data_IF_033781985115
#
_entry.id   IF_033781985115
#
_cell.length_a   1.000
_cell.length_b   1.000
_cell.length_c   1.000
_cell.angle_alpha   90.00
_cell.angle_beta   90.00
_cell.angle_gamma   90.00
#
_symmetry.space_group_name_H-M   'P 1'
#
loop_
_entity.id
_entity.type
_entity.pdbx_description
1 polymer ?
#
# COMPACT_ATOMS: atom_id res chain seq x y z
N UNK A 1 53.21 -44.19 6.75
CA UNK A 1 52.06 -43.95 7.18
C UNK A 1 51.78 -42.74 6.95
N UNK A 2 50.70 -42.14 6.78
CA UNK A 2 49.83 -40.62 6.49
C UNK A 2 50.28 -40.05 5.09
N UNK A 3 49.21 -41.36 4.39
CA UNK A 3 48.55 -39.49 3.87
C UNK A 3 47.07 -39.90 3.63
N UNK A 4 46.43 -41.15 4.26
CA UNK A 4 45.25 -41.74 3.79
C UNK A 4 44.17 -40.59 4.73
N UNK A 5 44.41 -39.98 5.23
CA UNK A 5 43.24 -39.52 6.33
C UNK A 5 43.22 -37.93 6.26
N UNK A 6 43.53 -37.40 4.88
CA UNK A 6 42.95 -35.96 4.38
C UNK A 6 42.08 -36.63 3.34
N UNK A 7 41.53 -37.76 2.56
CA UNK A 7 40.47 -37.94 1.58
C UNK A 7 39.25 -38.30 2.63
N UNK A 8 39.73 -39.32 3.94
CA UNK A 8 38.29 -39.19 4.66
C UNK A 8 37.88 -37.96 5.28
N UNK A 9 38.54 -36.69 5.41
CA UNK A 9 38.18 -35.47 5.89
C UNK A 9 37.33 -34.71 4.73
N UNK A 10 37.47 -35.23 3.47
CA UNK A 10 37.20 -34.28 2.60
C UNK A 10 35.20 -35.25 2.11
N UNK A 11 35.90 -36.60 2.36
CA UNK A 11 34.34 -37.21 2.01
C UNK A 11 33.26 -37.20 3.05
N UNK A 12 33.63 -36.33 4.25
CA UNK A 12 32.47 -36.03 5.52
C UNK A 12 32.27 -34.72 5.58
N UNK A 13 32.73 -33.89 4.61
CA UNK A 13 32.43 -32.24 4.41
C UNK A 13 31.77 -32.55 2.76
N UNK A 14 31.03 -33.76 2.23
CA UNK A 14 30.24 -33.29 1.90
C UNK A 14 28.24 -32.96 2.39
N UNK A 15 28.13 -31.60 2.12
CA UNK A 15 27.18 -31.21 2.37
C UNK A 15 25.83 -31.78 1.67
N UNK A 16 25.09 -32.23 2.65
CA UNK A 16 23.93 -32.60 1.88
C UNK A 16 23.24 -31.41 1.58
N UNK A 17 24.04 -31.30 0.45
CA UNK A 17 23.32 -30.40 -0.56
C UNK A 17 22.05 -31.02 -1.09
N UNK A 18 21.00 -30.55 0.02
CA UNK A 18 19.45 -30.41 -0.51
C UNK A 18 19.56 -29.58 -1.58
N UNK A 19 19.71 -29.55 -3.14
CA UNK A 19 19.95 -28.95 -4.06
C UNK A 19 18.43 -28.03 -4.16
N UNK A 20 18.32 -26.87 -3.48
CA UNK A 20 17.36 -26.18 -3.44
C UNK A 20 16.56 -25.85 -5.00
N UNK A 21 15.46 -26.24 -5.55
CA UNK A 21 15.44 -26.29 -6.91
C UNK A 21 14.76 -25.27 -7.44
N UNK A 22 14.54 -23.90 -6.40
CA UNK A 22 14.55 -22.37 -6.62
C UNK A 22 15.17 -21.70 -5.60
N UNK A 23 15.91 -20.87 -6.05
CA UNK A 23 16.03 -19.91 -5.52
C UNK A 23 15.40 -18.66 -5.09
N UNK A 24 15.24 -17.70 -3.91
CA UNK A 24 14.42 -16.64 -3.99
C UNK A 24 14.69 -15.88 -5.00
N UNK A 25 15.76 -15.72 -5.81
CA UNK A 25 15.77 -14.47 -6.81
C UNK A 25 15.19 -15.29 -7.59
N UNK A 26 15.13 -16.71 -8.37
CA UNK A 26 13.64 -17.44 -9.56
C UNK A 26 12.77 -17.18 -9.39
N UNK A 27 12.41 -17.36 -8.09
CA UNK A 27 10.55 -17.04 -7.68
C UNK A 27 10.62 -15.69 -7.64
N UNK A 28 11.08 -14.49 -7.40
CA UNK A 28 11.20 -13.28 -7.83
C UNK A 28 11.37 -13.02 -9.52
N UNK A 29 11.94 -14.05 -10.29
CA UNK A 29 12.22 -13.51 -11.58
C UNK A 29 10.98 -13.70 -12.26
N UNK A 30 10.53 -14.69 -11.75
CA UNK A 30 8.87 -15.42 -12.70
C UNK A 30 8.09 -15.06 -12.14
N UNK A 31 7.88 -13.79 -11.36
CA UNK A 31 6.92 -12.94 -11.22
C UNK A 31 6.84 -11.76 -12.58
N UNK A 32 7.91 -11.67 -13.35
CA UNK A 32 7.84 -10.70 -14.54
C UNK A 32 7.86 -11.84 -15.98
N UNK A 33 7.97 -12.93 -15.48
CA UNK A 33 8.05 -13.50 -17.00
C UNK A 33 6.40 -13.78 -17.54
N UNK A 34 6.82 -13.72 -19.22
CA UNK A 34 5.72 -14.39 -19.74
C UNK A 34 5.40 -15.68 -19.31
N UNK A 35 3.87 -16.87 -19.49
CA UNK A 35 3.37 -17.89 -19.49
C UNK A 35 4.21 -18.75 -20.40
N UNK A 36 4.71 -18.38 -21.27
CA UNK A 36 5.93 -18.91 -22.21
C UNK A 36 7.18 -19.30 -21.77
N UNK A 37 7.84 -18.03 -21.25
CA UNK A 37 8.80 -17.90 -20.47
C UNK A 37 8.97 -18.65 -19.71
N UNK A 38 8.32 -18.58 -18.49
CA UNK A 38 7.59 -19.53 -17.50
C UNK A 38 7.90 -20.90 -18.22
N UNK A 39 6.89 -21.56 -18.64
CA UNK A 39 6.88 -22.84 -19.00
C UNK A 39 8.16 -23.61 -19.71
N UNK A 40 9.02 -22.60 -20.66
CA UNK A 40 10.35 -23.10 -20.24
C UNK A 40 11.53 -23.20 -19.79
N UNK A 41 11.11 -22.50 -19.06
CA UNK A 41 11.83 -22.30 -17.73
C UNK A 41 11.82 -23.24 -16.72
N UNK A 42 10.43 -23.55 -16.17
CA UNK A 42 10.24 -24.78 -15.32
C UNK A 42 10.11 -25.85 -15.70
N UNK A 43 9.85 -26.53 -17.24
CA UNK A 43 10.21 -27.76 -18.07
C UNK A 43 11.83 -28.29 -17.77
N UNK A 44 12.45 -27.36 -18.10
CA UNK A 44 13.86 -27.92 -17.77
C UNK A 44 14.55 -28.09 -16.38
N UNK A 45 13.73 -27.84 -15.58
CA UNK A 45 13.55 -27.96 -14.42
C UNK A 45 12.79 -29.34 -13.41
N UNK A 46 12.28 -30.05 -14.63
CA UNK A 46 11.80 -31.55 -14.31
C UNK A 46 10.27 -31.28 -14.06
N UNK A 47 9.71 -30.17 -14.24
CA UNK A 47 8.27 -29.45 -13.56
C UNK A 47 7.30 -29.64 -14.64
N UNK A 48 5.66 -30.49 -14.46
CA UNK A 48 5.29 -30.41 -15.35
C UNK A 48 3.99 -29.95 -15.16
N UNK A 49 3.03 -29.72 -16.56
CA UNK A 49 1.73 -29.36 -15.60
C UNK A 49 1.03 -29.98 -15.45
N UNK A 50 0.09 -29.61 -14.22
CA UNK A 50 -1.08 -30.49 -13.73
C UNK A 50 -2.40 -30.52 -14.33
N UNK A 51 -2.89 -30.97 -14.53
CA UNK A 51 -4.39 -30.63 -15.46
C UNK A 51 -5.33 -31.00 -14.54
N UNK A 52 -5.13 -31.88 -13.47
CA UNK A 52 -6.02 -32.56 -12.26
C UNK A 52 -6.17 -31.37 -11.30
N UNK A 53 -5.21 -30.75 -11.00
CA UNK A 53 -5.54 -29.54 -9.92
C UNK A 53 -6.48 -28.83 -9.83
N UNK A 54 -7.34 -28.83 -8.45
CA UNK A 54 -8.88 -28.07 -8.29
C UNK A 54 -8.57 -26.73 -8.24
N UNK A 55 -7.81 -26.09 -8.74
CA UNK A 55 -7.36 -24.55 -8.61
C UNK A 55 -6.96 -23.97 -10.23
N UNK A 56 -6.71 -24.64 -11.39
CA UNK A 56 -7.24 -24.35 -12.09
C UNK A 56 -8.16 -23.45 -12.86
N UNK A 57 -7.92 -22.22 -12.76
CA UNK A 57 -8.98 -20.68 -13.16
C UNK A 57 -7.74 -20.62 -14.53
N UNK A 58 -8.67 -19.85 -15.55
CA UNK A 58 -8.09 -18.88 -16.25
C UNK A 58 -7.00 -18.71 -16.10
N UNK A 59 -6.45 -17.97 -15.12
CA UNK A 59 -5.35 -16.73 -14.58
C UNK A 59 -4.42 -17.82 -14.13
N UNK A 60 -4.71 -19.41 -13.21
CA UNK A 60 -3.58 -19.73 -12.74
C UNK A 60 -3.24 -21.47 -12.96
N UNK A 61 -2.07 -21.44 -13.25
CA UNK A 61 -1.44 -23.16 -14.15
C UNK A 61 -0.53 -23.38 -13.14
N UNK A 62 -0.74 -24.68 -12.43
CA UNK A 62 -0.17 -25.41 -11.53
C UNK A 62 0.71 -26.10 -12.32
N UNK A 63 1.94 -26.66 -11.60
CA UNK A 63 3.04 -27.78 -12.11
C UNK A 63 3.41 -28.21 -10.81
N UNK A 64 3.72 -29.59 -10.98
CA UNK A 64 4.12 -30.50 -10.18
C UNK A 64 5.71 -31.03 -11.11
N UNK A 65 6.61 -31.05 -9.90
CA UNK A 65 8.10 -32.04 -10.41
C UNK A 65 7.66 -33.18 -10.22
N UNK A 66 8.39 -34.17 -11.32
CA UNK A 66 8.55 -35.28 -11.56
C UNK A 66 9.76 -36.18 -10.37
N UNK A 67 9.10 -37.07 -9.82
CA UNK A 67 9.75 -37.50 -8.55
C UNK A 67 10.71 -38.56 -9.35
N UNK A 68 12.00 -38.20 -8.58
CA UNK A 68 13.48 -38.89 -9.00
C UNK A 68 13.26 -40.26 -7.78
N UNK A 69 14.10 -41.13 -8.71
CA UNK A 69 13.98 -42.27 -7.73
C UNK A 69 15.04 -41.95 -6.58
N UNK A 70 14.75 -41.99 -5.44
CA UNK A 70 15.26 -41.67 -3.73
C UNK A 70 15.09 -40.40 -3.54
N UNK A 71 14.19 -39.86 -3.97
CA UNK A 71 13.63 -38.29 -3.72
C UNK A 71 12.05 -38.85 -2.85
N UNK A 72 12.09 -38.11 -1.69
CA UNK A 72 10.34 -38.07 -1.04
C UNK A 72 9.64 -36.65 -0.74
N UNK A 73 10.03 -35.94 -1.59
CA UNK A 73 10.30 -34.27 -1.56
C UNK A 73 9.40 -34.11 -2.55
N UNK A 74 7.78 -33.84 -2.08
CA UNK A 74 6.97 -33.21 -2.72
C UNK A 74 7.14 -32.10 -3.37
N UNK A 75 6.84 -31.61 -4.01
CA UNK A 75 7.55 -29.80 -4.89
C UNK A 75 5.85 -29.43 -5.82
N UNK A 76 5.72 -28.46 -5.79
CA UNK A 76 4.66 -27.81 -6.90
C UNK A 76 5.18 -26.73 -6.92
N UNK A 77 4.86 -25.67 -8.12
CA UNK A 77 4.79 -24.35 -8.44
C UNK A 77 3.59 -23.96 -8.82
N UNK A 78 2.78 -22.89 -8.49
CA UNK A 78 2.09 -22.36 -9.08
C UNK A 78 1.87 -20.86 -9.94
N UNK A 79 1.94 -20.55 -10.80
CA UNK A 79 1.83 -19.24 -11.46
C UNK A 79 0.68 -18.43 -12.51
N UNK A 80 0.37 -17.29 -11.79
CA UNK A 80 -1.00 -17.14 -12.04
C UNK A 80 -1.25 -15.42 -12.17
N UNK A 81 -1.91 -14.79 -12.69
CA UNK A 81 -2.38 -13.22 -12.16
C UNK A 81 -3.90 -13.38 -11.63
N UNK A 82 -4.36 -12.73 -10.88
CA UNK A 82 -5.18 -12.47 -10.63
C UNK A 82 -5.50 -10.94 -9.73
N UNK A 83 -6.51 -9.93 -10.37
CA UNK A 83 -6.97 -8.70 -10.05
C UNK A 83 -5.37 -7.93 -9.85
N UNK A 84 -4.68 -7.97 -11.28
CA UNK A 84 -3.54 -7.23 -11.22
C UNK A 84 -2.25 -7.38 -10.64
N UNK A 85 -2.29 -8.77 -9.74
CA UNK A 85 -0.96 -9.33 -9.19
C UNK A 85 -0.35 -10.19 -9.43
N UNK A 86 0.69 -10.09 -9.87
CA UNK A 86 1.47 -11.70 -10.62
C UNK A 86 1.61 -12.36 -9.08
N UNK A 87 1.57 -13.56 -9.03
CA UNK A 87 1.62 -14.89 -8.02
C UNK A 87 2.88 -15.97 -8.54
N UNK A 88 3.34 -16.13 -7.45
CA UNK A 88 4.09 -17.70 -7.55
C UNK A 88 3.64 -18.35 -6.11
N UNK A 89 3.64 -19.22 -6.24
CA UNK A 89 2.76 -20.31 -5.26
C UNK A 89 4.02 -21.75 -5.03
N UNK A 90 5.36 -21.35 -4.34
CA UNK A 90 6.30 -22.45 -4.74
C UNK A 90 5.94 -23.24 -2.96
N UNK A 91 5.65 -24.98 -3.43
CA UNK A 91 5.03 -25.61 -2.44
C UNK A 91 6.26 -26.73 -2.49
N UNK A 92 6.76 -27.25 -1.38
CA UNK A 92 7.65 -27.95 -0.91
C UNK A 92 7.57 -28.84 0.26
N UNK A 93 7.46 -30.25 0.73
CA UNK A 93 7.16 -30.52 1.85
C UNK A 93 8.45 -31.13 2.18
N UNK A 94 9.79 -30.38 2.15
CA UNK A 94 10.69 -30.15 2.32
C UNK A 94 11.17 -29.02 3.35
N UNK A 95 11.20 -29.14 4.94
CA UNK A 95 11.65 -27.95 6.04
C UNK A 95 13.00 -27.24 5.64
N UNK A 96 14.05 -27.94 5.02
CA UNK A 96 15.67 -27.37 4.63
C UNK A 96 15.00 -26.14 3.59
N UNK A 97 14.15 -26.65 2.72
CA UNK A 97 14.01 -25.48 1.25
C UNK A 97 13.41 -24.52 2.04
N UNK A 98 12.49 -24.66 3.02
CA UNK A 98 11.89 -23.39 3.65
C UNK A 98 12.63 -22.38 4.27
N UNK A 99 13.48 -23.21 5.03
CA UNK A 99 14.53 -22.22 6.45
C UNK A 99 15.48 -21.59 5.23
N UNK A 100 15.90 -22.47 4.40
CA UNK A 100 16.51 -21.47 3.10
C UNK A 100 16.13 -20.70 2.30
N UNK A 101 14.88 -20.37 1.69
CA UNK A 101 14.41 -19.66 1.56
C UNK A 101 13.89 -18.19 2.52
N UNK A 102 13.54 -18.42 3.64
CA UNK A 102 13.10 -17.57 4.37
C UNK A 102 14.53 -16.96 4.29
N UNK A 103 15.91 -17.40 4.78
CA UNK A 103 17.45 -16.54 4.85
C UNK A 103 17.39 -15.85 3.95
N UNK A 104 17.21 -16.47 2.40
CA UNK A 104 17.46 -15.69 1.33
C UNK A 104 16.62 -14.44 1.10
N UNK A 105 15.72 -14.45 2.01
CA UNK A 105 14.34 -12.89 1.81
C UNK A 105 14.97 -11.83 2.31
N UNK A 106 15.59 -12.39 3.47
CA UNK A 106 16.49 -10.88 4.04
C UNK A 106 17.69 -10.97 3.73
N UNK A 107 18.10 -11.35 2.91
CA UNK A 107 19.91 -11.27 1.93
C UNK A 107 19.42 -10.21 0.77
N UNK A 108 18.15 -10.53 -0.16
CA UNK A 108 17.80 -9.85 -1.06
C UNK A 108 17.17 -8.59 -1.24
N UNK A 109 16.64 -8.44 0.78
CA UNK A 109 16.35 -7.17 0.84
C UNK A 109 15.01 -6.93 1.38
N UNK A 110 14.65 -8.02 1.70
CA UNK A 110 12.94 -8.06 2.15
C UNK A 110 13.06 -7.79 3.43
N UNK A 111 12.14 -6.54 3.97
CA UNK A 111 12.13 -6.53 5.09
C UNK A 111 10.76 -6.78 6.13
N UNK A 112 10.63 -7.63 7.08
CA UNK A 112 9.65 -7.99 8.14
C UNK A 112 8.25 -6.83 8.30
N UNK A 113 7.09 -6.63 8.14
CA UNK A 113 6.16 -6.15 8.48
C UNK A 113 5.94 -6.42 10.25
N UNK A 114 5.48 -5.30 10.54
CA UNK A 114 5.49 -4.98 12.47
C UNK A 114 4.33 -6.23 13.46
N UNK A 115 3.38 -6.41 11.97
CA UNK A 115 1.92 -7.39 13.02
C UNK A 115 1.82 -8.33 11.93
N UNK A 116 2.72 -9.00 11.55
CA UNK A 116 2.62 -10.57 11.66
C UNK A 116 2.67 -11.69 12.96
N UNK A 117 2.04 -10.50 13.78
CA UNK A 117 1.86 -11.10 15.43
C UNK A 117 0.52 -11.90 15.62
N UNK A 118 0.00 -12.61 14.42
CA UNK A 118 -0.83 -13.26 14.11
C UNK A 118 -0.71 -14.88 14.71
N UNK A 119 -0.54 -14.79 15.95
CA UNK A 119 -0.41 -16.68 16.78
C UNK A 119 -0.57 -18.02 15.97
N UNK A 120 -0.22 -18.18 14.63
CA UNK A 120 -0.89 -19.07 13.89
C UNK A 120 0.98 -18.94 13.30
N UNK A 121 1.12 -20.70 12.39
CA UNK A 121 2.22 -20.43 11.77
C UNK A 121 1.84 -19.86 10.24
N UNK A 122 1.25 -18.58 9.89
CA UNK A 122 0.83 -17.82 9.11
C UNK A 122 2.24 -16.24 9.12
N UNK A 123 2.74 -16.93 7.94
CA UNK A 123 3.55 -16.34 7.21
C UNK A 123 3.90 -14.79 7.62
N UNK A 124 5.53 -14.64 8.22
CA UNK A 124 6.29 -13.41 8.14
C UNK A 124 6.11 -12.83 6.90
N UNK A 125 5.29 -11.53 6.76
CA UNK A 125 4.66 -10.76 5.40
C UNK A 125 6.24 -10.14 5.52
N UNK A 126 6.69 -9.82 4.72
CA UNK A 126 7.94 -9.55 3.91
C UNK A 126 7.60 -8.42 2.87
N UNK A 127 8.42 -7.73 2.68
CA UNK A 127 7.72 -6.53 1.36
C UNK A 127 9.28 -6.10 0.92
N UNK A 128 8.89 -5.58 -0.15
CA UNK A 128 10.23 -5.44 -1.17
C UNK A 128 9.91 -4.66 -2.51
N UNK A 129 9.88 -2.93 -2.15
CA UNK A 129 9.74 -2.76 -3.69
C UNK A 129 7.61 -2.58 -4.12
N UNK A 130 8.01 -3.17 -5.35
CA UNK A 130 6.12 -3.97 -5.44
C UNK A 130 6.11 -5.23 -5.21
N UNK A 131 6.99 -5.94 -4.67
CA UNK A 131 6.85 -7.31 -4.56
C UNK A 131 6.34 -7.90 -2.69
N UNK A 132 5.61 -8.87 -2.23
CA UNK A 132 5.46 -9.42 -0.94
C UNK A 132 6.14 -10.46 -1.26
N UNK A 133 5.98 -11.05 0.37
CA UNK A 133 6.54 -12.31 0.23
C UNK A 133 6.01 -12.83 1.63
N UNK A 134 5.88 -14.11 1.62
CA UNK A 134 5.08 -14.93 3.21
C UNK A 134 5.02 -16.35 2.39
N UNK A 135 5.39 -16.98 3.50
CA UNK A 135 5.05 -18.20 4.17
C UNK A 135 4.09 -19.13 4.45
N UNK A 136 3.27 -20.52 4.44
CA UNK A 136 2.25 -20.71 4.95
C UNK A 136 2.61 -22.17 5.24
N UNK A 137 1.95 -22.83 6.12
CA UNK A 137 2.11 -24.33 6.25
C UNK A 137 0.90 -25.08 6.02
N UNK A 138 0.35 -25.98 5.67
CA UNK A 138 -0.60 -27.09 5.41
C UNK A 138 -0.30 -27.91 6.08
N UNK A 139 -0.96 -29.14 6.03
CA UNK A 139 -1.04 -30.45 6.78
C UNK A 139 -1.78 -31.44 5.42
N UNK A 140 -0.89 -31.90 5.17
CA UNK A 140 -1.82 -32.90 3.84
C UNK A 140 -1.66 -34.00 3.92
N UNK A 141 -2.93 -35.36 4.77
CA UNK A 141 -2.41 -36.58 4.70
C UNK A 141 -0.80 -36.84 5.61
N UNK A 142 -0.84 -36.04 6.81
CA UNK A 142 -0.12 -35.88 7.87
C UNK A 142 1.83 -35.59 7.48
N UNK A 143 1.57 -35.13 6.11
CA UNK A 143 2.67 -34.36 5.28
C UNK A 143 2.39 -33.05 5.79
N UNK A 144 3.40 -31.87 6.30
CA UNK A 144 3.85 -30.73 6.45
C UNK A 144 3.87 -29.94 4.94
N UNK A 145 3.22 -29.46 4.49
CA UNK A 145 3.57 -28.84 3.20
C UNK A 145 3.76 -27.56 3.29
N UNK A 146 5.00 -26.81 2.88
CA UNK A 146 5.37 -25.28 3.20
C UNK A 146 4.89 -24.73 1.83
N UNK A 147 4.46 -23.67 1.90
CA UNK A 147 3.88 -22.43 0.54
C UNK A 147 5.01 -21.40 0.88
N UNK A 148 5.64 -20.97 -0.37
CA UNK A 148 6.15 -19.75 -0.43
C UNK A 148 5.05 -18.75 -1.55
N UNK A 149 5.42 -17.75 -1.12
CA UNK A 149 4.00 -16.91 -1.95
C UNK A 149 4.81 -15.59 -1.94
N UNK A 150 5.41 -15.58 -3.52
CA UNK A 150 5.93 -14.27 -4.01
C UNK A 150 4.63 -13.57 -4.47
N UNK A 151 4.38 -12.41 -4.36
CA UNK A 151 3.51 -11.66 -4.79
C UNK A 151 4.09 -10.31 -5.76
N UNK A 152 3.88 -9.96 -6.98
CA UNK A 152 4.04 -8.71 -7.52
C UNK A 152 3.12 -8.03 -7.79
N UNK A 153 2.83 -6.91 -7.50
CA UNK A 153 1.80 -5.38 -7.90
C UNK A 153 1.92 -4.60 -8.61
N UNK A 154 1.03 -4.88 -9.94
CA UNK A 154 1.33 -3.82 -10.75
C UNK A 154 1.05 -2.55 -10.17
N UNK A 155 1.96 -1.29 -10.23
CA UNK A 155 1.31 0.09 -9.45
C UNK A 155 1.66 0.68 -10.62
N UNK A 156 1.06 2.33 -10.53
CA UNK A 156 0.72 3.08 -11.74
C UNK A 156 2.13 3.27 -11.64
N UNK A 157 2.74 4.31 -12.93
CA UNK A 157 3.86 4.67 -12.84
C UNK A 157 3.42 6.65 -12.48
N UNK A 158 4.27 7.00 -11.70
CA UNK A 158 4.47 8.28 -11.65
C UNK A 158 3.63 9.06 -12.96
N UNK A 159 4.14 9.15 -13.83
CA UNK A 159 3.53 10.17 -14.78
C UNK A 159 1.97 10.02 -15.30
N UNK A 160 1.54 8.83 -14.93
CA UNK A 160 0.03 8.39 -15.30
C UNK A 160 -0.71 8.79 -13.97
N UNK A 161 -0.12 9.13 -13.00
CA UNK A 161 -0.86 10.17 -11.67
C UNK A 161 -1.56 11.46 -11.95
N UNK A 162 -2.66 12.07 -12.26
CA UNK A 162 -3.23 13.10 -12.57
C UNK A 162 -3.42 13.87 -11.29
N UNK A 163 -4.29 13.13 -10.91
CA UNK A 163 -5.44 13.97 -10.07
C UNK A 163 -4.83 13.29 -8.50
N UNK A 164 -5.36 13.94 -7.06
CA UNK A 164 -5.27 13.83 -5.72
C UNK A 164 -5.65 12.17 -5.83
N UNK A 165 -7.02 12.27 -6.18
CA UNK A 165 -7.55 10.70 -6.16
C UNK A 165 -6.41 8.98 -6.84
N UNK A 166 -6.06 9.73 -7.68
CA UNK A 166 -5.29 8.51 -8.74
C UNK A 166 -4.09 8.14 -7.18
N UNK A 167 -3.05 9.22 -6.48
CA UNK A 167 -2.55 8.60 -5.36
C UNK A 167 -3.11 7.38 -4.40
N UNK A 168 -4.84 7.20 -4.52
CA UNK A 168 -5.09 6.37 -3.70
C UNK A 168 -4.85 4.97 -4.01
N UNK A 169 -4.75 4.77 -5.40
CA UNK A 169 -4.12 3.47 -6.05
C UNK A 169 -2.77 2.78 -5.15
N UNK A 170 -2.19 3.44 -4.60
CA UNK A 170 -0.93 3.21 -3.58
C UNK A 170 -0.90 2.59 -2.57
N UNK A 171 -1.21 1.48 -2.09
CA UNK A 171 -1.83 1.29 -0.54
C UNK A 171 -1.07 1.02 0.33
N UNK A 172 0.62 1.45 0.15
CA UNK A 172 1.71 1.86 1.11
C UNK A 172 2.71 2.98 1.22
N UNK A 173 3.48 2.99 2.35
CA UNK A 173 4.56 3.89 2.13
C UNK A 173 5.76 3.25 1.21
N UNK A 174 5.74 2.16 1.45
CA UNK A 174 7.21 1.05 0.49
C UNK A 174 6.89 1.19 -0.86
N UNK A 175 5.40 1.12 -1.31
CA UNK A 175 4.92 1.29 -2.94
C UNK A 175 5.12 2.72 -3.39
N UNK A 176 4.82 3.82 -2.39
CA UNK A 176 4.80 4.97 -3.04
C UNK A 176 6.48 5.35 -2.84
N UNK A 177 7.46 5.09 -1.99
CA UNK A 177 8.78 4.59 -2.30
C UNK A 177 9.17 4.49 -3.44
N UNK A 178 8.75 3.56 -4.12
CA UNK A 178 9.02 2.49 -5.30
C UNK A 178 8.78 3.41 -6.49
N UNK A 179 7.50 3.92 -6.53
CA UNK A 179 6.76 4.72 -7.24
C UNK A 179 7.76 6.25 -7.37
N UNK A 180 7.95 7.01 -6.53
CA UNK A 180 8.04 8.42 -6.52
C UNK A 180 9.46 8.17 -6.03
N UNK A 181 10.35 7.34 -5.89
CA UNK A 181 11.60 7.38 -4.84
C UNK A 181 11.90 7.52 -3.54
N UNK A 182 12.60 7.08 -2.55
CA UNK A 182 12.68 6.64 -1.67
C UNK A 182 12.77 8.37 -0.61
N UNK A 183 13.58 9.39 -1.71
CA UNK A 183 14.10 10.36 -1.36
C UNK A 183 12.76 11.18 -1.52
N UNK A 184 11.45 11.39 -1.79
CA UNK A 184 10.55 12.03 -2.22
C UNK A 184 9.35 11.44 -0.96
N UNK A 185 9.45 10.25 -0.12
CA UNK A 185 8.45 9.97 0.45
C UNK A 185 9.35 9.36 1.90
N UNK A 186 8.61 10.45 3.03
CA UNK A 186 9.09 10.39 4.71
C UNK A 186 7.89 9.65 5.42
N UNK A 187 8.56 8.61 6.38
CA UNK A 187 7.36 8.39 7.58
C UNK A 187 7.52 9.64 8.29
N UNK A 188 6.31 9.79 8.91
CA UNK A 188 5.87 11.54 9.77
C UNK A 188 5.27 10.63 10.69
N UNK A 189 4.40 11.80 11.46
CA UNK A 189 3.63 11.68 12.78
C UNK A 189 2.68 12.89 12.05
N UNK A 190 1.45 13.43 12.12
CA UNK A 190 0.45 14.05 11.91
C UNK A 190 -0.24 14.48 13.00
N UNK A 191 -0.23 15.36 13.67
CA UNK A 191 -1.04 15.91 14.79
C UNK A 191 -2.45 16.44 14.81
N UNK A 192 -3.47 15.65 14.71
CA UNK A 192 -5.03 16.70 15.25
C UNK A 192 -5.02 17.54 16.40
N UNK A 193 -4.13 17.10 17.77
CA UNK A 193 -4.28 17.83 18.67
C UNK A 193 -2.80 17.77 19.25
N UNK A 194 -2.36 18.16 20.34
CA UNK A 194 -1.69 17.78 21.11
C UNK A 194 -1.32 16.04 21.89
N UNK A 195 -2.80 15.96 21.83
CA UNK A 195 -2.73 14.86 22.28
C UNK A 195 -3.24 13.57 21.38
N UNK A 196 -3.48 13.55 19.82
CA UNK A 196 -4.17 13.18 19.21
C UNK A 196 -3.43 13.01 17.91
N UNK A 197 -2.76 11.60 17.79
CA UNK A 197 -1.68 11.72 16.43
C UNK A 197 -1.88 10.33 15.83
N UNK A 198 -1.84 10.43 14.46
CA UNK A 198 -1.69 9.08 13.92
C UNK A 198 -0.04 9.43 12.72
N UNK A 199 0.58 7.94 13.22
CA UNK A 199 1.50 7.43 11.86
C UNK A 199 1.52 8.03 10.39
N UNK A 200 2.02 8.50 9.82
CA UNK A 200 1.61 9.42 8.30
C UNK A 200 2.83 9.11 7.51
N UNK A 201 2.29 8.88 6.43
CA UNK A 201 3.37 9.28 5.10
C UNK A 201 3.30 10.80 4.75
N UNK A 202 4.82 11.20 4.65
CA UNK A 202 4.50 12.60 3.63
C UNK A 202 5.05 12.40 2.63
N UNK A 203 4.68 12.44 0.86
CA UNK A 203 5.11 12.64 -0.18
C UNK A 203 5.42 14.25 -0.28
N UNK A 204 6.49 14.08 -1.22
CA UNK A 204 7.25 15.25 -1.46
C UNK A 204 6.90 16.38 -0.08
N UNK A 205 7.94 16.12 1.07
CA UNK A 205 7.75 17.10 1.77
C UNK A 205 8.23 18.25 1.90
N UNK A 206 8.07 19.39 2.28
CA UNK A 206 8.07 20.73 2.72
C UNK A 206 8.70 21.11 0.64
N UNK A 207 7.40 21.05 -0.19
CA UNK A 207 6.98 21.24 -1.58
C UNK A 207 5.69 21.73 -1.88
N UNK A 208 5.72 22.24 -3.29
CA UNK A 208 4.40 22.43 -3.83
C UNK A 208 3.22 21.19 -3.91
N UNK A 209 4.32 19.99 -3.43
CA UNK A 209 3.24 18.67 -4.61
C UNK A 209 3.49 17.76 -3.07
N UNK A 210 3.71 18.69 -2.13
CA UNK A 210 3.14 17.57 -0.64
C UNK A 210 1.76 16.98 -0.20
N UNK A 211 1.68 15.82 -0.10
CA UNK A 211 0.55 15.00 0.37
C UNK A 211 0.91 14.28 1.31
N UNK A 212 -0.37 13.76 2.60
CA UNK A 212 -0.34 13.29 3.48
C UNK A 212 -0.94 12.12 3.42
N UNK A 213 -0.38 10.96 3.73
CA UNK A 213 -1.28 9.51 3.83
C UNK A 213 -1.54 9.68 5.68
N UNK A 214 -2.69 9.39 5.67
CA UNK A 214 -3.27 8.72 6.52
C UNK A 214 -3.35 7.01 7.03
N UNK A 215 -2.97 6.62 7.38
CA UNK A 215 -2.75 5.09 7.32
C UNK A 215 -3.92 4.41 8.45
N UNK A 216 -4.85 3.49 7.98
CA UNK A 216 -5.43 2.78 9.07
C UNK A 216 -4.58 1.58 9.39
N UNK A 217 -3.58 1.15 8.74
CA UNK A 217 -2.93 0.38 9.38
C UNK A 217 -1.20 1.24 9.59
N UNK A 218 -1.21 1.76 11.02
CA UNK A 218 -0.27 2.60 11.27
C UNK A 218 0.83 1.75 11.30
N UNK A 219 0.93 0.41 12.36
CA UNK A 219 2.39 -0.19 12.10
C UNK A 219 3.37 -0.32 10.76
N UNK A 220 2.40 -0.94 9.76
CA UNK A 220 2.60 -1.41 8.13
C UNK A 220 3.11 -0.27 7.25
N UNK A 221 2.21 1.04 7.95
CA UNK A 221 2.13 1.92 7.09
C UNK A 221 1.39 2.00 5.65
N UNK A 222 0.17 0.81 5.85
CA UNK A 222 -0.75 0.63 5.13
C UNK A 222 -2.22 0.47 5.16
N UNK A 223 -2.59 1.03 3.88
CA UNK A 223 -4.32 0.82 3.87
C UNK A 223 -4.25 2.20 4.70
N UNK A 224 -4.65 3.12 3.13
CA UNK A 224 -5.06 4.69 3.40
C UNK A 224 -6.60 5.36 3.75
N UNK A 225 -6.31 5.66 5.25
CA UNK A 225 -7.57 6.19 5.50
C UNK A 225 -8.25 7.36 4.99
N UNK A 226 -7.37 8.02 4.62
CA UNK A 226 -7.40 9.46 3.67
C UNK A 226 -5.94 10.08 3.17
N UNK A 227 -6.11 11.06 2.32
CA UNK A 227 -5.02 11.78 2.08
C UNK A 227 -5.35 13.38 2.30
N UNK A 228 -4.25 14.66 3.26
CA UNK A 228 -4.20 15.48 3.29
C UNK A 228 -3.69 16.33 1.93
N UNK A 229 -3.98 17.50 1.50
CA UNK A 229 -3.36 18.57 0.78
C UNK A 229 -3.65 19.77 0.62
N UNK A 230 -2.60 20.88 0.75
CA UNK A 230 -2.48 21.77 1.11
C UNK A 230 -2.72 22.43 2.51
N UNK A 231 -2.51 23.55 3.03
CA UNK A 231 -2.98 23.85 3.94
C UNK A 231 -1.38 24.10 5.20
N UNK A 232 -1.56 23.98 5.98
CA UNK A 232 -0.51 24.42 7.44
C UNK A 232 -0.83 22.80 8.10
N UNK A 233 -0.27 21.94 7.26
CA UNK A 233 -0.51 20.74 8.06
C UNK A 233 0.88 20.65 8.74
N UNK A 234 -0.03 20.08 10.43
CA UNK A 234 1.05 19.68 11.31
C UNK A 234 1.68 18.70 10.97
N UNK A 235 3.02 18.93 11.13
CA UNK A 235 3.64 16.94 10.91
C UNK A 235 4.98 17.31 11.77
N UNK A 236 5.60 16.41 12.58
CA UNK A 236 6.83 16.58 13.16
C UNK A 236 7.91 17.29 12.31
N UNK A 237 8.01 17.39 11.14
CA UNK A 237 8.65 18.07 10.32
C UNK A 237 8.35 19.15 9.34
N UNK A 238 7.16 19.46 10.00
CA UNK A 238 6.84 20.80 9.55
C UNK A 238 6.61 22.21 10.38
N UNK A 239 6.79 21.19 11.79
CA UNK A 239 6.38 22.17 12.74
C UNK A 239 7.66 22.52 13.19
N UNK A 240 8.66 22.71 12.73
CA UNK A 240 9.88 23.76 12.85
C UNK A 240 10.13 24.90 11.24
N UNK A 241 8.93 24.45 10.31
CA UNK A 241 9.19 25.61 8.83
C UNK A 241 8.15 26.66 9.08
N UNK A 242 6.87 26.14 9.81
CA UNK A 242 5.52 27.38 9.32
C UNK A 242 5.20 27.50 7.79
N UNK A 243 5.56 26.27 6.72
CA UNK A 243 5.28 26.81 5.64
C UNK A 243 3.70 26.14 5.33
N UNK A 244 3.32 27.33 5.35
CA UNK A 244 1.49 27.05 4.79
C UNK A 244 1.90 26.81 3.07
N UNK A 245 1.66 25.52 2.79
CA UNK A 245 1.29 25.12 0.99
C UNK A 245 0.18 25.84 0.51
N UNK A 246 0.00 27.21 0.33
CA UNK A 246 -1.05 27.92 -0.34
C UNK A 246 -1.40 27.43 -1.37
N UNK A 247 0.01 26.65 -2.52
CA UNK A 247 -0.54 26.27 -3.80
C UNK A 247 -0.17 25.18 -3.88
N UNK A 248 -1.08 24.47 -3.38
CA UNK A 248 -0.65 23.09 -4.02
C UNK A 248 -0.93 22.33 -5.13
N UNK A 249 0.02 21.73 -6.30
CA UNK A 249 -0.04 21.49 -7.37
C UNK A 249 -1.19 20.11 -7.74
N UNK A 250 -1.47 19.47 -6.46
CA UNK A 250 -2.51 18.57 -6.60
C UNK A 250 -4.04 18.74 -6.68
N UNK A 251 -4.85 18.64 -7.61
CA UNK A 251 -6.17 18.86 -7.53
C UNK A 251 -6.89 17.78 -7.63
N UNK A 252 -8.15 17.64 -6.97
CA UNK A 252 -9.07 16.65 -6.66
C UNK A 252 -9.26 16.37 -8.38
N UNK A 253 -10.02 15.52 -8.47
CA UNK A 253 -10.44 14.78 -9.59
C UNK A 253 -11.95 15.62 -9.98
N UNK A 254 -12.50 15.85 -9.19
CA UNK A 254 -13.40 16.98 -9.09
C UNK A 254 -13.61 18.22 -9.35
N UNK A 255 -12.33 19.23 -9.53
CA UNK A 255 -11.71 20.20 -9.91
C UNK A 255 -11.51 20.86 -8.27
N UNK A 256 -11.88 20.77 -7.52
CA UNK A 256 -11.38 21.40 -6.15
C UNK A 256 -9.97 21.37 -6.32
N UNK A 257 -9.07 22.42 -5.95
CA UNK A 257 -7.90 22.55 -5.71
C UNK A 257 -7.51 23.80 -4.67
N UNK A 258 -6.26 23.93 -3.96
CA UNK A 258 -5.97 24.88 -3.17
C UNK A 258 -5.84 26.04 -3.04
N UNK A 259 -6.55 26.91 -1.99
CA UNK A 259 -6.30 28.54 -3.11
C UNK A 259 -7.73 28.66 -3.55
N UNK A 260 -8.36 27.96 -4.01
CA UNK A 260 -10.06 27.96 -4.44
C UNK A 260 -10.62 29.03 -3.74
N UNK A 261 -11.48 30.16 -3.88
CA UNK A 261 -12.09 31.18 -3.11
C UNK A 261 -13.60 30.33 -2.90
N UNK A 262 -14.22 30.54 -1.72
CA UNK A 262 -15.57 30.27 -1.98
C UNK A 262 -16.63 30.49 -2.46
N UNK A 263 -16.27 31.37 -3.72
CA UNK A 263 -17.30 31.53 -4.61
C UNK A 263 -17.33 30.69 -5.85
N UNK A 264 -15.89 30.75 -5.87
CA UNK A 264 -15.70 29.81 -7.10
C UNK A 264 -16.04 28.10 -6.55
N UNK A 265 -15.75 27.62 -5.44
CA UNK A 265 -16.38 26.49 -5.08
C UNK A 265 -17.70 26.32 -5.08
N UNK A 266 -17.96 27.00 -4.58
CA UNK A 266 -20.10 27.31 -4.78
C UNK A 266 -20.57 27.44 -6.58
N UNK A 267 -19.37 28.10 -6.69
CA UNK A 267 -19.73 27.56 -8.59
C UNK A 267 -19.65 26.46 -8.88
N UNK A 268 -18.43 25.67 -8.51
CA UNK A 268 -18.49 24.66 -9.12
C UNK A 268 -19.35 23.49 -8.24
N UNK A 269 -19.68 23.68 -7.49
CA UNK A 269 -20.69 22.91 -6.60
C UNK A 269 -22.20 23.08 -7.02
N UNK A 270 -22.52 24.06 -8.24
CA UNK A 270 -24.39 24.73 -8.20
C UNK A 270 -24.79 24.53 -7.14
N UNK A 271 -24.14 24.99 -6.08
CA UNK A 271 -25.37 25.75 -4.98
C UNK A 271 -24.82 25.90 -3.84
N UNK A 272 -25.09 26.60 -2.80
CA UNK A 272 -24.51 26.59 -1.57
C UNK A 272 -24.30 25.57 -0.99
N UNK A 273 -22.71 26.12 0.11
CA UNK A 273 -21.89 25.07 0.36
C UNK A 273 -22.04 25.55 2.06
N UNK A 274 -22.60 24.72 3.12
CA UNK A 274 -22.41 25.03 4.56
C UNK A 274 -21.47 24.15 5.23
N UNK A 275 -20.77 25.24 5.85
CA UNK A 275 -19.72 24.95 6.82
C UNK A 275 -19.52 25.44 8.52
N UNK A 276 -18.84 25.02 9.30
CA UNK A 276 -18.75 25.78 10.93
C UNK A 276 -18.10 26.93 10.89
N UNK A 277 -18.86 27.81 11.49
CA UNK A 277 -18.37 29.13 11.37
C UNK A 277 -17.32 28.94 12.74
N UNK A 278 -15.61 30.24 12.31
CA UNK A 278 -14.48 30.57 13.14
C UNK A 278 -14.78 30.16 14.68
N UNK A 279 -13.87 29.90 14.90
CA UNK A 279 -14.06 29.90 17.20
C UNK A 279 -15.09 28.77 17.32
N UNK A 280 -15.40 27.34 16.62
CA UNK A 280 -15.66 26.31 16.95
C UNK A 280 -14.71 25.20 16.70
N UNK A 281 -14.85 24.20 17.60
CA UNK A 281 -14.00 23.01 17.18
C UNK A 281 -13.93 22.10 16.12
N UNK A 282 -14.77 22.46 15.13
CA UNK A 282 -14.79 22.55 13.67
C UNK A 282 -14.66 23.63 12.74
N UNK A 283 -14.22 24.91 13.20
CA UNK A 283 -14.14 25.57 12.30
C UNK A 283 -13.73 25.48 10.97
N UNK A 284 -14.06 26.35 9.93
CA UNK A 284 -14.03 25.87 8.53
C UNK A 284 -14.20 24.39 7.78
N UNK A 285 -14.40 23.64 8.24
CA UNK A 285 -15.05 22.29 7.71
C UNK A 285 -16.53 22.37 7.22
N UNK A 286 -16.20 21.32 6.34
CA UNK A 286 -18.11 21.66 5.90
C UNK A 286 -19.19 20.69 6.99
N UNK A 287 -19.94 21.13 7.16
CA UNK A 287 -21.08 20.98 7.80
C UNK A 287 -21.97 19.68 6.98
N UNK A 288 -22.74 18.60 7.04
CA UNK A 288 -23.02 17.84 7.09
C UNK A 288 -24.00 17.51 5.74
N UNK A 289 -24.57 17.14 5.19
CA UNK A 289 -25.25 17.13 4.08
C UNK A 289 -25.26 18.61 3.13
N UNK A 290 -24.03 18.96 2.60
CA UNK A 290 -24.21 19.60 1.59
C UNK A 290 -24.53 18.54 0.47
N UNK A 291 -25.61 19.48 -0.53
CA UNK A 291 -25.87 19.03 -1.80
C UNK A 291 -25.43 19.92 -2.87
N UNK A 292 -25.67 19.04 -4.27
CA UNK A 292 -24.63 19.95 -5.76
C UNK A 292 -23.96 18.91 -6.41
N UNK A 293 -23.08 19.02 -7.12
CA UNK A 293 -22.51 18.64 -8.12
C UNK A 293 -21.17 17.98 -7.60
N UNK A 294 -20.55 18.94 -6.19
CA UNK A 294 -19.31 18.03 -5.38
C UNK A 294 -19.53 16.84 -4.88
N UNK A 295 -19.15 15.70 -4.89
CA UNK A 295 -19.16 13.85 -3.97
C UNK A 295 -18.44 14.53 -2.59
N UNK A 296 -19.38 14.92 -1.63
CA UNK A 296 -18.50 15.45 -0.35
C UNK A 296 -18.08 14.33 0.38
N UNK A 297 -18.98 13.05 0.02
CA UNK A 297 -18.45 11.73 0.44
C UNK A 297 -16.54 11.23 0.41
N UNK A 298 -16.96 12.10 -0.53
CA UNK A 298 -15.66 11.24 -1.16
C UNK A 298 -14.21 12.97 -1.20
N UNK A 299 -14.62 13.58 -0.91
CA UNK A 299 -14.06 14.69 -0.75
C UNK A 299 -13.99 15.80 0.09
N UNK A 300 -13.04 15.84 0.78
CA UNK A 300 -13.73 16.90 2.16
C UNK A 300 -12.79 18.02 1.88
N UNK A 301 -13.45 18.87 2.31
CA UNK A 301 -12.69 20.63 2.35
C UNK A 301 -12.36 21.18 3.92
N UNK A 302 -11.06 21.98 3.83
CA UNK A 302 -11.48 22.74 4.95
C UNK A 302 -10.88 24.10 4.81
N UNK A 303 -11.44 25.19 4.78
CA UNK A 303 -11.87 26.18 4.52
C UNK A 303 -10.89 27.39 5.59
N UNK A 304 -10.48 27.97 5.33
CA UNK A 304 -9.70 29.08 5.86
C UNK A 304 -10.00 30.82 5.29
N UNK A 305 -10.23 31.96 6.70
CA UNK A 305 -10.38 33.04 5.76
C UNK A 305 -9.32 34.00 6.73
N UNK A 306 -9.40 34.77 5.72
CA UNK A 306 -8.41 36.26 5.89
C UNK A 306 -8.59 37.35 6.96
N UNK A 307 -10.28 37.29 6.66
CA UNK A 307 -11.12 38.77 7.51
C UNK A 307 -12.01 38.38 8.51
N UNK A 308 -12.21 36.99 8.64
CA UNK A 308 -13.50 36.76 9.44
C UNK A 308 -13.14 36.85 11.21
N UNK A 309 -12.07 37.52 11.29
CA UNK A 309 -11.80 38.21 12.90
C UNK A 309 -12.32 39.05 13.94
N UNK A 310 -13.69 39.00 12.51
CA UNK A 310 -14.52 40.27 13.65
C UNK A 310 -15.03 39.50 14.59
N UNK A 311 -14.77 40.11 15.46
CA UNK A 311 -15.84 39.26 17.15
C UNK A 311 -17.25 39.16 16.92
N UNK A 312 -17.86 39.23 16.05
CA UNK A 312 -19.40 39.09 15.48
C UNK A 312 -19.48 37.66 15.06
N UNK A 313 -18.60 36.89 15.60
CA UNK A 313 -18.97 34.88 15.70
C UNK A 313 -20.59 34.85 15.79
N UNK A 314 -21.08 34.99 14.74
CA UNK A 314 -22.32 34.40 14.74
C UNK A 314 -23.10 33.37 15.90
N UNK A 315 -24.09 33.71 16.38
CA UNK A 315 -24.22 32.34 17.47
C UNK A 315 -24.33 31.10 16.94
N UNK A 316 -24.64 31.11 15.39
CA UNK A 316 -25.09 29.71 14.71
C UNK A 316 -23.91 29.21 14.40
N UNK A 317 -23.52 27.82 14.76
CA UNK A 317 -22.41 26.94 14.47
C UNK A 317 -22.43 26.86 13.02
N UNK A 318 -23.35 26.93 12.13
CA UNK A 318 -23.29 26.56 10.87
C UNK A 318 -23.65 27.58 9.95
N UNK A 319 -22.91 28.32 8.96
CA UNK A 319 -23.23 29.29 8.03
C UNK A 319 -23.25 28.58 6.64
N UNK A 320 -23.78 29.52 5.53
CA UNK A 320 -23.71 29.12 3.94
C UNK A 320 -23.50 29.98 3.48
N UNK A 321 -22.72 29.68 2.63
CA UNK A 321 -21.82 30.37 1.62
C UNK A 321 -22.18 31.86 1.13
N UNK A 322 -23.28 31.59 0.40
CA UNK A 322 -24.21 32.90 -0.04
C UNK A 322 -24.43 33.78 1.01
N UNK A 323 -24.37 33.97 2.04
CA UNK A 323 -24.45 34.79 3.50
C UNK A 323 -23.00 35.04 3.16
N UNK A 324 -21.70 34.53 3.01
CA UNK A 324 -20.61 34.70 3.69
C UNK A 324 -20.21 35.88 2.69
N UNK A 325 -20.24 34.99 1.12
CA UNK A 325 -20.23 35.64 0.21
C UNK A 325 -20.68 37.37 0.10
N UNK A 326 -21.79 36.66 0.21
CA UNK A 326 -23.13 38.56 0.15
C UNK A 326 -21.74 39.52 1.44
N UNK A 327 -21.18 38.98 2.50
CA UNK A 327 -20.64 40.00 3.58
C UNK A 327 -19.12 39.96 2.83
N UNK A 328 -18.89 39.72 1.89
CA UNK A 328 -16.91 39.83 1.14
C UNK A 328 -16.27 39.33 1.98
N UNK A 329 -16.62 38.09 2.63
CA UNK A 329 -15.86 37.16 3.32
C UNK A 329 -15.07 36.74 2.33
N UNK A 330 -13.51 36.46 2.78
CA UNK A 330 -12.38 36.34 1.63
C UNK A 330 -12.06 34.75 2.65
N UNK A 331 -12.66 33.96 1.77
CA UNK A 331 -12.77 32.92 2.36
C UNK A 331 -12.46 31.96 1.32
N UNK A 332 -11.17 30.67 1.74
CA UNK A 332 -10.76 29.66 0.62
C UNK A 332 -10.58 28.16 1.06
N UNK A 333 -10.43 27.26 0.66
CA UNK A 333 -9.99 25.92 0.60
C UNK A 333 -8.47 26.08 1.07
N UNK A 334 -8.28 25.91 2.31
CA UNK A 334 -7.01 25.63 2.80
C UNK A 334 -6.43 24.43 2.34
N UNK A 335 -7.28 23.21 2.56
CA UNK A 335 -6.50 21.52 2.45
C UNK A 335 -8.19 20.87 2.03
N UNK A 336 -7.47 20.53 1.55
CA UNK A 336 -8.21 19.26 0.71
C UNK A 336 -7.96 17.81 0.93
N UNK A 337 -9.02 17.27 1.58
CA UNK A 337 -9.18 15.58 2.17
C UNK A 337 -9.62 14.81 1.39
N UNK A 338 -9.07 14.32 0.73
CA UNK A 338 -9.64 12.92 -0.08
C UNK A 338 -9.86 10.91 0.64
N UNK A 339 -10.94 10.80 0.74
CA UNK A 339 -11.14 9.88 0.97
C UNK A 339 -11.34 8.67 0.30
N UNK A 340 -10.95 7.31 0.38
CA UNK A 340 -11.07 5.85 -0.31
C UNK A 340 -12.62 5.74 -0.31
N UNK A 341 -12.77 5.48 -1.61
CA UNK A 341 -13.74 4.16 -1.50
C UNK A 341 -13.78 3.27 -0.66
N UNK A 342 -14.85 3.05 0.25
CA UNK A 342 -14.44 1.99 0.97
C UNK A 342 -15.31 0.68 0.14
N UNK A 343 -14.58 -0.28 -0.43
CA UNK A 343 -15.01 -1.50 -1.07
C UNK A 343 -16.26 -1.94 -0.15
N UNK A 344 -17.38 -2.01 -0.75
CA UNK A 344 -18.76 -2.67 0.11
C UNK A 344 -18.19 -4.28 0.05
N UNK A 345 -17.68 -4.35 1.30
CA UNK A 345 -17.68 -5.93 2.18
C UNK A 345 -18.91 -6.59 1.75
N UNK A 346 -18.89 -7.17 0.39
CA UNK A 346 -19.60 -8.12 -0.16
C UNK A 346 -20.06 -9.14 1.05
N UNK A 347 -21.64 -8.67 1.55
CA UNK A 347 -21.69 -9.36 3.11
C UNK A 347 -22.14 -10.62 2.68
N UNK A 348 -21.54 -11.75 2.93
CA UNK A 348 -21.25 -13.24 2.84
C UNK A 348 -23.01 -12.96 3.70
N UNK A 349 -23.25 -13.57 3.38
CA UNK A 349 -24.43 -13.88 3.46
C UNK A 349 -24.26 -16.02 4.17
N UNK A 350 -24.58 -15.71 5.58
CA UNK A 350 -24.39 -16.97 5.96
C UNK A 350 -25.80 -17.03 6.65
#
# INVERSE_FOLDING_TARGET
>A
MRPFYLFYIFLIISPFANSQQFSIKDLIDFTSYSANKFDNHIAKKDFRRDYYAPQESVSISNYVQKIKKGDSTIRSIAYGSTNGKFSIHYQTSSQGEREALKQQLAAVGFHSLANSATTSDEGVMMQQGNLRAYSTVEIRDSVPLYTFIIERKELPKAKDIQFAEDLLSIPSHEYLSYVFGADAVKKDVFYYSDTDTNKCTVLFPNSNKQVIFIWDDEANYSNTAFILIGGQLQTTNTAQTNLSIEHNLWHSRQGIYSGMTLRELQALNEGPINFYSWGQEQEGMLAPKNHGRIDFTKVGVVLNCLNCSDGRYQKTSVVSSDTQIQQDKKIYVSTIIIIPEKEKSATASR
#
